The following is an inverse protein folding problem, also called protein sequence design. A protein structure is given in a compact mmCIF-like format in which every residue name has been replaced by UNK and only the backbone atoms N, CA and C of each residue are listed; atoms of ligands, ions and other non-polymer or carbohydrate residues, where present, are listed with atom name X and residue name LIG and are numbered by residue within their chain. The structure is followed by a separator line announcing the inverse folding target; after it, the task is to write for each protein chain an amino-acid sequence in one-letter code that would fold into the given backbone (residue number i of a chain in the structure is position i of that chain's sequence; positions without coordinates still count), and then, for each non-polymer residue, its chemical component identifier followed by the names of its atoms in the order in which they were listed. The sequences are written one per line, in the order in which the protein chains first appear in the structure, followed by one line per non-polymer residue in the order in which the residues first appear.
data_IF_149571586847
#
_entry.id   IF_149571586847
#
_cell.length_a   1.000
_cell.length_b   1.000
_cell.length_c   1.000
_cell.angle_alpha   90.00
_cell.angle_beta   90.00
_cell.angle_gamma   90.00
#
_symmetry.space_group_name_H-M   'P 1'
#
loop_
_entity.id
_entity.type
_entity.pdbx_description
1 polymer ?
#
# COMPACT_ATOMS: atom_id res chain seq x y z
N UNK A 1 -8.99 14.21 2.75
CA UNK A 1 -8.70 13.33 3.81
C UNK A 1 -8.54 13.19 4.89
N UNK A 2 -8.37 14.17 5.55
CA UNK A 2 -8.62 14.28 7.07
C UNK A 2 -9.18 13.89 7.54
N UNK A 3 -10.79 14.58 7.19
CA UNK A 3 -12.01 14.17 8.16
C UNK A 3 -12.36 12.54 7.73
N UNK A 4 -12.05 12.10 6.52
CA UNK A 4 -11.98 10.48 6.34
C UNK A 4 -11.19 9.77 7.66
N UNK A 5 -10.01 10.14 7.81
CA UNK A 5 -9.02 9.68 8.80
C UNK A 5 -9.79 9.83 10.37
N UNK A 6 -10.56 11.14 10.55
CA UNK A 6 -11.14 11.19 11.71
C UNK A 6 -12.15 10.47 11.74
N UNK A 7 -13.22 10.18 11.12
CA UNK A 7 -14.16 9.37 11.15
C UNK A 7 -13.84 7.84 11.34
N UNK A 8 -12.28 6.98 10.95
CA UNK A 8 -12.29 5.97 10.82
C UNK A 8 -11.49 5.80 11.82
N UNK A 9 -10.69 6.91 12.68
CA UNK A 9 -9.73 6.84 13.69
C UNK A 9 -10.37 6.12 15.05
N UNK A 10 -11.59 6.21 15.61
CA UNK A 10 -12.43 5.40 16.80
C UNK A 10 -12.35 3.94 16.08
N UNK A 11 -12.39 3.72 15.07
CA UNK A 11 -12.88 2.40 14.67
C UNK A 11 -11.65 1.30 15.08
N UNK A 12 -12.52 -0.05 16.28
CA UNK A 12 -11.34 -0.63 16.60
C UNK A 12 -10.93 -1.65 15.19
N UNK A 13 -9.98 -1.62 14.65
CA UNK A 13 -9.76 -2.46 13.18
C UNK A 13 -8.58 -3.24 13.70
N UNK A 14 -8.66 -4.66 13.57
CA UNK A 14 -7.60 -6.07 13.63
C UNK A 14 -7.51 -6.59 11.83
N UNK A 15 -6.61 -7.25 11.96
CA UNK A 15 -6.42 -8.83 10.96
C UNK A 15 -7.60 -9.13 10.55
N UNK A 16 -9.00 -9.51 10.89
CA UNK A 16 -10.36 -9.70 10.92
C UNK A 16 -11.15 -9.06 11.65
N UNK A 17 -12.78 -9.26 11.25
CA UNK A 17 -13.61 -8.81 12.00
C UNK A 17 -14.67 -7.60 11.51
N UNK A 18 -15.34 -7.58 12.42
CA UNK A 18 -16.47 -6.20 12.36
C UNK A 18 -15.72 -4.39 12.20
N UNK A 19 -14.84 -4.20 12.82
CA UNK A 19 -13.91 -2.74 12.38
C UNK A 19 -13.45 -2.80 11.30
N UNK A 20 -12.78 -3.97 11.04
CA UNK A 20 -12.34 -3.85 9.37
C UNK A 20 -13.40 -3.64 8.60
N UNK A 21 -14.23 -4.79 8.54
CA UNK A 21 -15.97 -4.75 7.64
C UNK A 21 -16.31 -3.27 7.62
N UNK A 22 -16.31 -2.38 8.73
CA UNK A 22 -17.06 -0.85 9.21
C UNK A 22 -16.07 -0.17 8.05
N UNK A 23 -14.75 -0.04 8.83
CA UNK A 23 -14.23 0.94 7.54
C UNK A 23 -13.82 0.63 6.37
N UNK A 24 -14.18 -0.40 6.12
CA UNK A 24 -14.22 -0.62 4.08
C UNK A 24 -15.52 -0.41 3.87
N UNK A 25 -16.65 -0.68 4.81
CA UNK A 25 -17.83 0.47 4.33
C UNK A 25 -17.75 1.77 4.31
N UNK A 26 -16.91 2.34 5.24
CA UNK A 26 -17.00 3.95 5.36
C UNK A 26 -15.88 4.34 4.22
N UNK A 27 -15.18 3.94 3.83
CA UNK A 27 -14.39 3.30 2.56
C UNK A 27 -15.05 3.44 0.90
N UNK A 28 -16.18 2.70 0.82
CA UNK A 28 -17.11 2.29 0.13
C UNK A 28 -18.02 4.03 -0.55
N UNK A 29 -18.11 5.07 0.53
CA UNK A 29 -19.04 5.76 0.35
C UNK A 29 -17.88 7.07 -0.48
N UNK A 30 -16.90 7.17 -0.53
CA UNK A 30 -15.92 7.64 -1.19
C UNK A 30 -15.39 7.16 -2.98
N UNK A 31 -15.43 6.19 -2.68
CA UNK A 31 -15.10 5.02 -3.69
C UNK A 31 -15.45 3.54 -4.24
N UNK A 32 -16.01 2.92 -5.08
CA UNK A 32 -16.82 1.64 -5.30
C UNK A 32 -16.05 0.79 -5.01
N UNK A 33 -15.95 0.15 -3.52
CA UNK A 33 -15.20 -1.37 -3.20
C UNK A 33 -16.36 -2.20 -3.12
N UNK A 34 -15.66 -3.32 -3.56
CA UNK A 34 -16.08 -5.17 -3.38
C UNK A 34 -15.18 -5.81 -2.21
N UNK A 35 -16.30 -5.93 -1.25
CA UNK A 35 -16.10 -6.63 -0.44
C UNK A 35 -15.90 -8.36 -0.61
N UNK A 36 -14.87 -8.63 -0.34
CA UNK A 36 -14.58 -10.13 -0.06
C UNK A 36 -14.15 -10.86 1.02
N UNK A 37 -14.61 -12.03 1.05
CA UNK A 37 -14.44 -12.71 2.43
C UNK A 37 -14.22 -13.86 2.18
N UNK A 38 -13.07 -14.30 2.69
CA UNK A 38 -12.28 -15.99 2.61
C UNK A 38 -12.17 -16.13 4.05
N UNK A 39 -13.10 -17.51 4.23
CA UNK A 39 -13.03 -18.19 5.77
C UNK A 39 -11.72 -18.49 6.19
N UNK A 40 -12.09 -18.43 7.64
CA UNK A 40 -11.05 -19.32 8.57
C UNK A 40 -10.59 -20.56 8.23
N UNK A 41 -9.38 -20.58 8.25
CA UNK A 41 -9.03 -21.92 8.03
C UNK A 41 -8.39 -22.50 6.44
N UNK A 42 -8.72 -21.62 5.35
CA UNK A 42 -8.61 -21.51 4.31
C UNK A 42 -6.77 -21.52 4.26
N UNK A 43 -6.30 -22.22 3.29
CA UNK A 43 -4.92 -22.42 3.50
C UNK A 43 -4.80 -21.75 1.92
N UNK A 44 -3.57 -20.75 2.19
CA UNK A 44 -3.19 -19.40 1.24
C UNK A 44 -1.43 -20.02 1.33
N UNK A 45 -0.83 -20.96 0.05
CA UNK A 45 0.64 -21.21 0.19
C UNK A 45 0.68 -21.91 2.41
N UNK A 46 1.72 -21.46 2.42
CA UNK A 46 2.42 -21.91 3.77
C UNK A 46 1.56 -21.32 4.82
N UNK A 47 1.09 -20.30 4.58
CA UNK A 47 -0.26 -20.20 5.31
C UNK A 47 -1.99 -20.50 5.71
N UNK A 48 -2.74 -19.96 7.02
CA UNK A 48 -3.52 -20.12 6.88
C UNK A 48 -4.35 -19.10 7.22
N UNK A 49 -5.64 -18.84 6.35
CA UNK A 49 -6.77 -18.09 7.03
C UNK A 49 -6.98 -17.82 8.40
N UNK A 50 -6.22 -16.91 9.62
CA UNK A 50 -6.58 -17.07 10.96
C UNK A 50 -8.39 -17.18 11.19
N UNK A 51 -8.63 -17.12 12.50
CA UNK A 51 -9.73 -17.26 13.01
C UNK A 51 -10.58 -15.86 13.22
N UNK A 52 -11.59 -15.40 13.43
CA UNK A 52 -11.89 -14.40 13.39
C UNK A 52 -12.05 -13.57 14.43
N UNK A 53 -11.75 -12.11 15.10
CA UNK A 53 -11.73 -11.41 16.07
C UNK A 53 -12.45 -10.37 15.80
N UNK A 54 -13.30 -10.38 17.35
CA UNK A 54 -14.22 -9.37 17.48
C UNK A 54 -14.10 -9.05 18.91
N UNK A 55 -14.30 -7.20 19.81
CA UNK A 55 -13.80 -6.61 20.60
C UNK A 55 -15.46 -6.43 21.02
N UNK A 56 -15.73 -6.28 22.07
CA UNK A 56 -16.87 -4.95 22.39
C UNK A 56 -16.48 -3.89 23.50
N UNK A 57 -15.51 -4.40 24.95
CA UNK A 57 -15.26 -3.70 25.91
C UNK A 57 -14.06 -4.52 26.40
N UNK A 58 -13.11 -4.04 26.90
CA UNK A 58 -12.16 -4.42 28.01
C UNK A 58 -11.40 -3.25 28.98
N UNK A 59 -10.87 -3.88 29.93
CA UNK A 59 -10.86 -3.27 31.13
C UNK A 59 -10.02 -3.57 32.42
N UNK A 60 -9.61 -3.00 32.96
CA UNK A 60 -9.22 -3.74 34.56
C UNK A 60 -9.64 -2.79 35.44
N UNK A 61 -9.89 -3.31 36.57
CA UNK A 61 -10.79 -1.95 37.61
C UNK A 61 -9.58 -2.71 39.14
N UNK A 62 -9.85 -2.12 39.83
CA UNK A 62 -9.29 -2.06 41.35
C UNK A 62 -10.59 -2.73 42.23
N UNK A 63 -10.22 -3.37 43.65
CA UNK A 63 -11.18 -4.01 44.20
C UNK A 63 -12.08 -2.96 44.68
N UNK A 64 -12.20 -1.48 44.23
CA UNK A 64 -13.19 -0.57 44.61
C UNK A 64 -13.57 -0.45 43.16
N UNK A 65 -13.35 -0.79 42.15
CA UNK A 65 -14.41 -0.83 41.02
C UNK A 65 -13.50 0.41 39.86
N UNK A 66 -12.81 1.19 40.46
CA UNK A 66 -12.20 1.79 39.72
C UNK A 66 -11.55 1.52 38.33
N UNK A 67 -11.78 2.13 37.43
CA UNK A 67 -10.89 1.48 36.13
C UNK A 67 -10.01 2.17 35.93
N UNK A 68 -8.89 1.41 35.75
CA UNK A 68 -7.34 1.79 35.60
C UNK A 68 -7.22 1.83 33.93
N UNK A 69 -7.52 0.98 33.03
CA UNK A 69 -7.02 0.74 32.21
C UNK A 69 -8.72 0.91 31.00
N UNK A 70 -9.37 1.07 30.24
CA UNK A 70 -10.53 1.45 29.71
C UNK A 70 -10.23 1.30 27.99
N UNK A 71 -10.77 0.39 27.43
CA UNK A 71 -11.03 0.18 25.88
C UNK A 71 -11.48 1.20 25.54
N UNK A 72 -12.91 1.63 26.20
CA UNK A 72 -13.64 3.11 25.54
C UNK A 72 -12.86 4.74 25.83
N UNK A 73 -12.19 4.40 26.43
CA UNK A 73 -11.24 5.81 26.37
C UNK A 73 -9.89 5.63 25.41
N UNK A 74 -9.43 5.17 25.43
CA UNK A 74 -8.48 3.80 24.15
C UNK A 74 -8.40 2.64 23.86
N UNK A 75 -8.78 2.05 22.41
CA UNK A 75 -8.71 0.81 21.80
C UNK A 75 -7.44 0.37 21.50
N UNK A 76 -6.40 1.20 21.92
CA UNK A 76 -4.88 0.77 22.29
C UNK A 76 -5.07 0.03 23.78
N UNK A 77 -5.56 -0.08 24.73
CA UNK A 77 -5.22 -0.82 25.86
C UNK A 77 -5.43 -1.84 25.53
N UNK A 78 -5.91 -2.38 24.54
CA UNK A 78 -6.29 -3.99 24.47
C UNK A 78 -4.91 -4.30 23.65
N UNK A 79 -4.38 -5.62 23.45
CA UNK A 79 -3.59 -6.03 23.10
C UNK A 79 -4.21 -7.05 21.85
N UNK A 80 -4.07 -6.10 20.50
CA UNK A 80 -4.78 -6.76 19.32
C UNK A 80 -4.58 -8.08 19.07
N UNK A 81 -6.19 -8.76 19.71
CA UNK A 81 -6.53 -10.64 18.63
C UNK A 81 -6.36 -10.77 20.25
N UNK A 82 -6.76 -10.17 21.46
CA UNK A 82 -6.70 -11.00 22.76
C UNK A 82 -7.89 -12.14 22.89
N UNK A 83 -8.12 -13.27 23.26
CA UNK A 83 -8.86 -13.78 23.31
C UNK A 83 -9.48 -13.22 24.94
N UNK A 84 -11.13 -14.19 25.04
CA UNK A 84 -12.06 -13.38 25.75
C UNK A 84 -11.30 -13.96 27.08
N UNK A 85 -11.44 -12.76 28.27
CA UNK A 85 -10.88 -12.78 29.54
C UNK A 85 -12.08 -12.48 30.67
N UNK A 86 -12.31 -13.42 31.94
CA UNK A 86 -12.42 -12.92 32.70
C UNK A 86 -12.10 -13.23 34.35
N UNK A 87 -11.51 -12.44 35.04
CA UNK A 87 -10.90 -13.22 35.93
C UNK A 87 -10.72 -11.90 37.11
N UNK A 88 -10.16 -12.69 38.07
CA UNK A 88 -9.20 -11.61 39.12
C UNK A 88 -8.10 -12.10 39.19
N UNK A 89 -7.23 -11.37 39.63
CA UNK A 89 -5.80 -11.55 40.14
C UNK A 89 -4.93 -10.89 40.77
N UNK A 90 -3.83 -10.61 41.61
CA UNK A 90 -3.03 -9.79 42.02
C UNK A 90 -2.13 -9.33 40.87
N UNK A 91 -1.86 -7.76 41.45
CA UNK A 91 -1.28 -6.98 40.85
C UNK A 91 0.12 -7.59 40.16
N UNK A 92 1.13 -8.57 40.29
CA UNK A 92 1.98 -9.33 40.62
C UNK A 92 1.74 -10.16 38.99
N UNK A 93 0.93 -10.97 39.44
CA UNK A 93 0.65 -12.04 38.48
C UNK A 93 -0.31 -10.84 37.30
N UNK A 94 -0.73 -9.79 37.28
CA UNK A 94 -1.57 -8.85 36.21
C UNK A 94 0.19 -7.87 35.42
N UNK A 95 0.88 -8.13 36.37
CA UNK A 95 2.69 -7.51 35.55
C UNK A 95 2.68 -8.40 34.17
N UNK A 96 2.55 -9.44 34.16
CA UNK A 96 3.10 -10.29 33.23
C UNK A 96 2.34 -10.14 31.83
N UNK A 97 1.28 -9.54 31.98
CA UNK A 97 -0.17 -9.29 31.08
C UNK A 97 0.11 -8.01 30.15
N UNK A 98 0.59 -6.86 31.30
CA UNK A 98 0.64 -5.58 30.96
C UNK A 98 2.40 -4.88 29.92
N UNK A 99 1.63 -4.35 28.99
CA UNK A 99 2.75 -3.66 28.15
C UNK A 99 3.12 -2.18 27.97
N UNK A 100 4.04 -1.76 28.30
CA UNK A 100 4.05 -0.25 28.57
C UNK A 100 5.83 -0.09 27.48
N UNK A 101 6.09 1.09 27.54
CA UNK A 101 7.08 2.20 26.79
C UNK A 101 7.70 2.84 27.96
N UNK A 102 9.02 1.93 28.61
CA UNK A 102 9.70 2.92 29.56
C UNK A 102 10.32 3.93 29.48
N UNK A 103 10.81 4.32 28.02
CA UNK A 103 11.86 5.00 26.96
C UNK A 103 10.74 6.23 27.06
N UNK A 104 9.17 5.98 26.66
CA UNK A 104 8.25 6.75 26.71
C UNK A 104 7.14 6.58 27.31
N UNK A 105 6.91 7.11 28.59
CA UNK A 105 6.13 6.58 29.46
C UNK A 105 4.66 7.07 29.71
N UNK A 106 4.66 8.07 28.93
CA UNK A 106 2.90 8.58 28.37
C UNK A 106 2.06 8.44 27.72
N UNK A 107 2.89 7.11 26.98
CA UNK A 107 2.58 6.74 25.71
C UNK A 107 1.85 5.36 25.91
N UNK A 108 0.85 4.73 24.92
CA UNK A 108 0.16 3.59 25.32
C UNK A 108 0.85 2.85 24.08
N UNK A 109 1.23 1.73 23.94
CA UNK A 109 2.18 1.08 22.86
C UNK A 109 0.75 0.23 22.00
N UNK A 110 0.98 -0.12 20.86
CA UNK A 110 0.26 -1.20 20.03
C UNK A 110 0.86 -2.32 20.14
N UNK A 111 0.31 -3.39 20.38
CA UNK A 111 0.81 -4.46 19.73
C UNK A 111 -0.47 -5.18 19.76
N UNK A 112 -0.07 -6.81 19.23
CA UNK A 112 -0.69 -7.91 19.15
C UNK A 112 -0.53 -9.15 19.50
N UNK A 113 -1.26 -10.35 19.25
CA UNK A 113 -0.87 -11.67 19.67
C UNK A 113 -1.36 -12.66 18.11
N UNK A 114 -1.49 -11.90 17.16
CA UNK A 114 -2.24 -12.08 15.73
C UNK A 114 -2.30 -14.00 16.04
N UNK A 115 -1.44 -14.86 15.84
CA UNK A 115 -1.54 -16.14 15.46
C UNK A 115 -1.29 -16.94 16.59
N UNK A 116 -1.24 -16.33 17.96
CA UNK A 116 -1.12 -17.12 19.29
C UNK A 116 -2.70 -17.07 20.01
N UNK A 117 -3.21 -18.00 20.69
CA UNK A 117 -3.99 -17.27 21.31
C UNK A 117 -3.97 -16.90 22.68
N UNK A 118 -3.69 -15.80 23.08
CA UNK A 118 -2.95 -15.06 24.38
C UNK A 118 -3.80 -13.73 24.99
N UNK A 119 -3.29 -13.30 25.61
CA UNK A 119 -4.18 -11.68 25.99
C UNK A 119 -3.44 -10.75 26.62
N UNK A 120 -3.40 -9.65 26.56
CA UNK A 120 -2.59 -8.54 27.67
C UNK A 120 -3.54 -7.05 27.26
N UNK A 121 -2.92 -6.54 27.92
CA UNK A 121 -3.09 -5.10 27.86
C UNK A 121 -1.96 -4.18 27.71
N UNK A 122 -2.04 -2.78 27.14
CA UNK A 122 -1.10 -1.97 26.36
C UNK A 122 -1.76 -0.77 27.43
N UNK A 123 -0.81 -0.12 28.25
CA UNK A 123 -0.81 1.21 29.44
C UNK A 123 0.18 1.89 29.27
N UNK A 124 -0.02 3.02 29.37
CA UNK A 124 1.63 4.05 29.68
C UNK A 124 2.13 3.53 31.22
N UNK A 125 3.68 3.73 31.17
CA UNK A 125 4.21 3.47 32.12
C UNK A 125 4.22 4.43 33.47
N UNK A 126 3.05 5.41 33.09
CA UNK A 126 3.30 6.06 34.55
C UNK A 126 1.77 5.66 34.94
N UNK A 127 1.19 5.23 34.45
CA UNK A 127 -0.80 4.58 35.11
C UNK A 127 0.40 2.99 35.72
N UNK A 128 0.77 1.98 34.99
CA UNK A 128 1.87 1.04 35.55
C UNK A 128 2.23 1.59 36.83
N UNK A 129 3.08 2.33 37.37
CA UNK A 129 3.67 3.21 38.51
C UNK A 129 3.27 3.43 39.48
N UNK A 130 1.72 3.95 39.15
CA UNK A 130 0.31 4.43 39.76
C UNK A 130 -0.14 3.27 40.77
N UNK A 131 -0.50 1.96 39.99
CA UNK A 131 -1.22 1.00 40.09
C UNK A 131 -1.02 0.85 41.67
N UNK A 132 -1.78 0.57 42.48
CA UNK A 132 -1.65 0.17 43.93
C UNK A 132 -2.15 -1.57 44.10
N UNK A 133 -1.08 -1.78 44.95
CA UNK A 133 -0.53 -3.30 45.60
C UNK A 133 -2.35 -3.79 45.70
N UNK A 134 -2.37 -5.22 45.53
CA UNK A 134 -3.71 -5.41 45.14
C UNK A 134 -4.59 -6.51 44.32
N UNK A 135 -5.72 -7.31 44.82
CA UNK A 135 -6.46 -7.26 43.70
C UNK A 135 -7.18 -7.03 42.19
N UNK A 136 -7.28 -7.04 41.37
CA UNK A 136 -8.03 -6.52 40.00
C UNK A 136 -8.49 -7.47 39.32
N UNK A 137 -10.10 -6.84 39.24
CA UNK A 137 -10.72 -7.56 38.15
C UNK A 137 -10.14 -7.37 36.74
N UNK A 138 -10.33 -8.36 35.53
CA UNK A 138 -9.91 -8.25 34.46
C UNK A 138 -11.00 -8.62 33.54
N UNK A 139 -11.67 -7.97 32.51
CA UNK A 139 -12.63 -8.31 31.40
C UNK A 139 -11.81 -7.69 29.94
N UNK A 140 -11.68 -8.85 29.18
CA UNK A 140 -11.93 -8.82 27.72
C UNK A 140 -12.56 -9.45 27.43
N UNK A 141 -14.13 -8.63 26.82
CA UNK A 141 -15.19 -8.51 26.26
C UNK A 141 -15.07 -8.89 24.30
N UNK A 142 -14.27 -10.45 24.05
CA UNK A 142 -13.77 -10.40 22.81
C UNK A 142 -14.39 -11.46 22.43
N UNK A 143 -14.52 -11.78 21.13
CA UNK A 143 -14.71 -13.45 20.36
C UNK A 143 -13.93 -13.79 19.12
N UNK A 144 -13.14 -14.99 19.74
CA UNK A 144 -12.19 -15.51 18.77
C UNK A 144 -12.73 -16.58 18.02
N UNK A 145 -13.09 -17.26 16.95
CA UNK A 145 -13.57 -18.60 16.34
C UNK A 145 -13.48 -18.23 15.17
N UNK A 146 -14.46 -19.56 14.27
CA UNK A 146 -14.29 -19.20 13.30
C UNK A 146 -15.25 -18.31 12.31
N UNK A 147 -15.07 -17.63 11.48
CA UNK A 147 -15.31 -16.71 10.40
C UNK A 147 -14.62 -16.36 9.49
N UNK A 148 -14.21 -14.94 8.77
CA UNK A 148 -13.59 -14.87 7.62
C UNK A 148 -12.30 -13.44 7.96
N UNK A 149 -11.35 -13.76 7.01
CA UNK A 149 -10.83 -12.69 6.33
C UNK A 149 -11.09 -12.02 5.68
N UNK A 150 -11.52 -10.38 5.80
CA UNK A 150 -12.03 -9.64 4.45
C UNK A 150 -11.25 -9.00 4.65
N UNK A 151 -11.06 -8.41 2.95
CA UNK A 151 -10.25 -7.41 2.06
C UNK A 151 -11.06 -6.63 1.46
N UNK A 152 -10.93 -5.44 0.74
CA UNK A 152 -11.78 -4.68 -0.14
C UNK A 152 -10.86 -4.26 -1.39
N UNK A 153 -11.22 -4.50 -2.60
CA UNK A 153 -10.97 -4.26 -3.80
C UNK A 153 -12.01 -3.72 -4.15
N UNK A 154 -11.23 -2.15 -5.14
CA UNK A 154 -11.73 -1.49 -6.24
C UNK A 154 -10.70 -1.79 -7.65
N UNK A 155 -11.68 -2.04 -8.65
CA UNK A 155 -11.12 -2.11 -9.88
C UNK A 155 -11.77 -1.22 -10.54
N UNK A 156 -10.66 -0.45 -11.56
CA UNK A 156 -10.93 0.93 -11.92
C UNK A 156 -10.70 0.58 -14.06
N UNK A 157 -11.11 -0.36 -14.33
CA UNK A 157 -10.46 -0.43 -16.27
C UNK A 157 -10.04 0.75 -16.41
N UNK A 158 -9.38 0.63 -17.51
CA UNK A 158 -8.60 0.94 -18.30
C UNK A 158 -8.76 0.46 -20.10
N UNK A 159 -7.86 1.57 -21.00
CA UNK A 159 -8.01 0.85 -22.13
C UNK A 159 -7.14 -0.02 -22.78
N UNK A 160 -6.10 -0.42 -21.54
CA UNK A 160 -5.55 -1.86 -22.00
C UNK A 160 -5.68 -2.89 -20.39
N UNK A 161 -5.62 -4.16 -20.77
CA UNK A 161 -5.79 -5.34 -19.49
C UNK A 161 -4.57 -4.79 -18.68
N UNK A 162 -3.72 -4.63 -18.73
CA UNK A 162 -2.17 -4.47 -17.74
C UNK A 162 -2.66 -3.86 -16.45
N UNK A 163 -2.40 -4.04 -15.39
CA UNK A 163 -2.92 -3.34 -14.15
C UNK A 163 -1.80 -2.64 -13.79
N UNK A 164 -2.09 -1.78 -12.85
CA UNK A 164 -1.15 -0.97 -12.11
C UNK A 164 -1.88 -1.34 -10.39
N UNK A 165 -1.31 -1.83 -9.37
CA UNK A 165 -1.92 -2.32 -8.54
C UNK A 165 -1.41 -1.07 -7.50
N UNK A 166 -2.58 -0.73 -6.70
CA UNK A 166 -2.17 0.24 -5.61
C UNK A 166 -2.87 -0.67 -4.07
N UNK A 167 -1.92 -0.90 -3.26
CA UNK A 167 -2.26 -1.67 -2.30
C UNK A 167 -1.96 -0.95 -0.83
N UNK A 168 -2.57 -0.80 0.34
CA UNK A 168 -2.82 -0.22 1.21
C UNK A 168 -3.44 -1.50 2.58
N UNK A 169 -2.32 -1.54 3.82
CA UNK A 169 -2.58 -2.43 5.15
C UNK A 169 -3.74 -1.41 5.42
N UNK A 170 -4.86 -2.17 5.88
CA UNK A 170 -5.85 -1.22 6.51
C UNK A 170 -6.55 -1.75 8.14
N UNK A 171 -5.58 -2.77 8.82
CA UNK A 171 -5.45 -3.18 9.82
C UNK A 171 -5.48 -2.92 11.31
N UNK A 172 -4.72 -1.64 11.41
CA UNK A 172 -4.47 -0.96 12.61
C UNK A 172 -5.30 -0.35 13.17
N UNK A 173 -5.49 -0.25 14.95
CA UNK A 173 -6.68 0.34 15.48
C UNK A 173 -6.78 1.93 15.09
N UNK A 174 -6.45 2.83 16.45
CA UNK A 174 -6.19 3.72 16.07
C UNK A 174 -4.96 4.49 16.01
N UNK A 175 -4.56 4.45 14.65
CA UNK A 175 -3.02 4.75 14.48
C UNK A 175 -3.37 5.53 13.46
N UNK A 176 -3.13 6.67 13.08
CA UNK A 176 -3.85 7.80 11.93
C UNK A 176 -2.40 7.99 11.02
N UNK A 177 -1.56 7.53 11.14
CA UNK A 177 0.00 7.68 10.29
C UNK A 177 -0.15 6.14 9.65
N UNK A 178 -0.21 5.19 10.55
CA UNK A 178 0.11 3.96 10.18
C UNK A 178 -1.25 3.04 10.45
N UNK A 179 -2.32 3.14 9.42
CA UNK A 179 -1.65 3.59 8.33
C UNK A 179 -3.72 3.97 7.68
N UNK A 180 -4.06 4.53 8.73
CA UNK A 180 -5.00 5.45 8.50
C UNK A 180 -4.74 6.80 7.00
N UNK A 181 -3.69 7.14 6.99
CA UNK A 181 -3.22 7.99 6.06
C UNK A 181 -3.12 7.56 4.80
N UNK A 182 -2.52 6.23 4.61
CA UNK A 182 -2.36 5.47 3.36
C UNK A 182 -4.06 5.29 2.71
N UNK A 183 -4.84 4.67 3.72
CA UNK A 183 -6.18 4.30 3.33
C UNK A 183 -7.36 5.37 2.78
N UNK A 184 -6.62 6.79 3.03
CA UNK A 184 -6.84 7.68 3.07
C UNK A 184 -6.55 8.59 1.33
N UNK A 185 -5.18 8.51 1.44
CA UNK A 185 -4.35 8.92 0.18
C UNK A 185 -4.93 7.96 -0.88
N UNK A 186 -4.60 6.44 -0.74
CA UNK A 186 -5.64 5.55 -1.71
C UNK A 186 -6.97 5.45 -1.98
N UNK A 187 -7.68 6.21 -1.58
CA UNK A 187 -9.15 6.25 -1.64
C UNK A 187 -9.03 7.52 -2.40
N UNK A 188 -8.90 8.36 -2.57
CA UNK A 188 -8.80 9.81 -3.28
C UNK A 188 -8.06 9.99 -4.14
N UNK A 189 -6.68 8.83 -4.26
CA UNK A 189 -6.13 8.86 -5.45
C UNK A 189 -7.32 7.88 -6.50
N UNK A 190 -7.76 6.84 -5.92
CA UNK A 190 -9.07 6.02 -6.92
C UNK A 190 -9.79 6.63 -7.51
N UNK A 191 -10.73 7.49 -6.44
CA UNK A 191 -11.45 8.77 -6.83
C UNK A 191 -11.04 9.58 -8.29
N UNK A 192 -10.10 10.41 -7.66
CA UNK A 192 -9.54 11.22 -9.05
C UNK A 192 -9.44 10.46 -10.43
N UNK A 193 -8.63 9.16 -9.79
CA UNK A 193 -8.50 8.21 -11.09
C UNK A 193 -9.75 8.31 -11.88
N UNK A 194 -10.69 7.97 -11.00
CA UNK A 194 -12.41 7.74 -11.49
C UNK A 194 -12.84 8.48 -12.42
N UNK A 195 -12.39 9.56 -12.13
CA UNK A 195 -13.39 11.17 -13.05
C UNK A 195 -12.45 11.16 -14.45
N UNK A 196 -11.20 9.88 -14.84
CA UNK A 196 -10.82 10.84 -16.12
C UNK A 196 -10.44 9.19 -17.23
N UNK A 197 -10.13 9.32 -18.38
CA UNK A 197 -10.03 8.53 -19.04
C UNK A 197 -8.76 7.84 -18.46
N UNK A 198 -8.00 6.59 -18.56
CA UNK A 198 -7.30 5.32 -17.82
C UNK A 198 -6.67 4.56 -19.10
N UNK A 199 -5.45 4.37 -19.38
CA UNK A 199 -4.72 3.78 -20.17
C UNK A 199 -5.01 2.53 -19.74
N UNK A 200 -4.28 2.34 -18.24
CA UNK A 200 -4.17 1.07 -17.71
C UNK A 200 -5.44 0.56 -16.97
N UNK A 201 -6.01 -0.34 -16.49
CA UNK A 201 -6.67 -0.66 -15.47
C UNK A 201 -5.84 -0.91 -13.97
N UNK A 202 -6.41 0.12 -12.94
CA UNK A 202 -6.00 0.00 -11.51
C UNK A 202 -6.98 -0.65 -10.73
N UNK A 203 -6.05 -1.05 -10.27
CA UNK A 203 -6.49 -2.65 -8.79
C UNK A 203 -6.03 -1.62 -7.57
N UNK A 204 -7.08 -1.54 -6.66
CA UNK A 204 -6.86 -0.84 -5.28
C UNK A 204 -7.02 -1.59 -4.52
N UNK A 205 -6.33 -2.03 -3.48
CA UNK A 205 -6.43 -3.22 -2.23
C UNK A 205 -6.38 -2.49 -1.19
N UNK A 206 -7.20 -2.60 -0.19
CA UNK A 206 -7.43 -2.48 0.96
C UNK A 206 -7.59 -3.75 2.19
N UNK A 207 -6.43 -4.08 2.47
CA UNK A 207 -6.21 -5.34 3.03
C UNK A 207 -5.79 -5.29 4.45
N UNK A 208 -5.84 -6.76 4.91
CA UNK A 208 -5.20 -6.86 6.41
C UNK A 208 -3.54 -7.10 6.21
N UNK A 209 -2.53 -6.04 6.66
CA UNK A 209 -1.44 -6.18 6.06
C UNK A 209 -0.99 -7.80 7.26
N UNK A 210 0.10 -8.81 6.40
CA UNK A 210 0.11 -9.28 5.47
C UNK A 210 0.00 -10.50 5.35
N UNK A 211 -1.32 -11.10 5.88
CA UNK A 211 -1.86 -12.40 5.58
C UNK A 211 -2.27 -11.55 4.52
N UNK A 212 -3.60 -10.51 4.42
CA UNK A 212 -3.89 -10.46 3.22
C UNK A 212 -3.39 -10.12 1.62
N UNK A 213 -2.25 -9.75 1.67
CA UNK A 213 -1.85 -9.53 0.19
C UNK A 213 -1.51 -10.78 -0.05
N UNK A 214 -1.15 -11.86 1.13
CA UNK A 214 -1.09 -13.32 1.43
C UNK A 214 -1.50 -14.41 0.47
N UNK A 215 -3.14 -14.30 1.12
CA UNK A 215 -4.36 -14.41 0.88
C UNK A 215 -4.59 -14.21 -0.55
N UNK A 216 -4.71 -12.84 -0.70
CA UNK A 216 -4.97 -12.17 -2.30
C UNK A 216 -4.19 -12.63 -3.30
N UNK A 217 -3.00 -12.65 -2.85
CA UNK A 217 -1.66 -14.03 -4.33
C UNK A 217 -2.38 -14.36 -4.38
N UNK A 218 -2.92 -15.86 -3.43
CA UNK A 218 -2.63 -16.79 -3.34
C UNK A 218 -4.08 -17.48 -4.19
N UNK A 219 -5.28 -16.53 -4.10
CA UNK A 219 -6.40 -16.87 -5.10
C UNK A 219 -6.22 -16.24 -6.24
N UNK A 220 -5.72 -14.90 -6.57
CA UNK A 220 -5.21 -14.35 -7.72
C UNK A 220 -4.20 -14.91 -8.67
N UNK A 221 -3.22 -16.25 -8.62
CA UNK A 221 -2.24 -16.74 -8.96
C UNK A 221 -1.99 -16.09 -10.89
N UNK A 222 -3.55 -16.25 -11.26
CA UNK A 222 -3.02 -16.07 -12.59
C UNK A 222 -3.33 -14.60 -13.08
N UNK A 223 -4.36 -14.16 -12.32
CA UNK A 223 -4.39 -12.55 -12.65
C UNK A 223 -3.10 -11.80 -12.29
N UNK A 224 -2.35 -11.55 -11.53
CA UNK A 224 -1.47 -11.36 -11.31
C UNK A 224 -0.24 -10.94 -12.34
N UNK A 225 -0.03 -12.14 -13.10
CA UNK A 225 0.44 -11.65 -14.22
C UNK A 225 0.42 -10.29 -15.38
N UNK A 226 -1.34 -9.74 -14.77
CA UNK A 226 -1.76 -8.45 -15.35
C UNK A 226 -1.34 -7.38 -15.17
N UNK A 227 0.05 -7.64 -13.72
CA UNK A 227 0.12 -6.68 -12.56
C UNK A 227 1.30 -5.68 -13.33
N UNK A 228 1.70 -4.73 -14.21
CA UNK A 228 3.09 -4.90 -14.67
C UNK A 228 4.07 -3.32 -13.50
N UNK A 229 3.11 -2.94 -12.62
CA UNK A 229 3.44 -2.23 -11.84
C UNK A 229 2.62 -1.59 -10.66
N UNK A 230 3.29 -1.67 -9.56
CA UNK A 230 2.45 -1.54 -8.24
C UNK A 230 3.13 -0.74 -7.26
N UNK A 231 2.52 -0.36 -6.11
CA UNK A 231 2.94 0.76 -5.05
C UNK A 231 2.63 0.18 -3.92
N UNK A 232 3.12 -0.06 -2.74
CA UNK A 232 2.14 0.08 -1.66
C UNK A 232 2.33 1.53 -0.53
N UNK A 233 1.26 1.69 -0.67
CA UNK A 233 0.84 3.29 0.17
C UNK A 233 0.94 3.06 1.87
N UNK A 234 1.85 3.10 2.41
CA UNK A 234 2.11 3.35 3.93
C UNK A 234 2.88 4.65 4.65
N UNK A 235 2.15 5.54 5.78
CA UNK A 235 2.46 6.03 6.54
C UNK A 235 3.06 7.69 6.02
N UNK A 236 1.64 8.24 5.57
CA UNK A 236 1.81 8.66 4.18
C UNK A 236 1.33 10.50 4.81
N UNK A 237 0.73 10.83 6.03
CA UNK A 237 0.60 11.93 6.78
C UNK A 237 1.54 12.86 7.55
N UNK A 238 2.72 11.71 8.22
CA UNK A 238 3.53 12.74 8.79
C UNK A 238 4.44 13.96 8.37
N UNK A 239 4.90 14.92 8.87
CA UNK A 239 5.85 15.97 8.41
C UNK A 239 6.52 15.55 7.45
N UNK A 240 7.29 14.69 7.46
CA UNK A 240 8.87 14.16 7.24
C UNK A 240 8.72 14.02 5.53
N UNK A 241 9.86 13.76 4.45
CA UNK A 241 9.46 13.92 3.02
C UNK A 241 9.63 12.62 2.60
N UNK A 242 8.92 12.55 1.59
CA UNK A 242 8.64 11.18 0.69
C UNK A 242 9.70 10.15 0.80
N UNK A 243 9.46 9.39 1.25
CA UNK A 243 10.38 8.14 0.68
C UNK A 243 9.79 6.65 0.03
N UNK A 244 10.48 6.69 -0.90
CA UNK A 244 10.25 5.45 -2.04
C UNK A 244 11.37 4.39 -1.57
N UNK A 245 10.95 3.16 -1.32
CA UNK A 245 11.56 1.94 -1.44
C UNK A 245 11.27 1.03 -2.61
N UNK A 246 12.41 0.83 -3.54
CA UNK A 246 12.19 0.48 -4.70
C UNK A 246 11.57 -1.15 -4.46
N UNK A 247 11.24 -1.59 -5.67
CA UNK A 247 10.84 -2.76 -6.15
C UNK A 247 12.08 -3.79 -5.96
N UNK A 248 11.83 -5.30 -5.80
CA UNK A 248 13.07 -6.09 -5.77
C UNK A 248 13.88 -5.98 -7.06
N UNK A 249 13.55 -5.82 -7.94
CA UNK A 249 14.24 -5.38 -9.45
C UNK A 249 14.89 -4.20 -9.25
N UNK A 250 14.73 -3.36 -8.98
CA UNK A 250 15.07 -1.96 -8.70
C UNK A 250 15.53 -0.91 -9.95
N UNK A 251 14.90 -1.72 -10.68
CA UNK A 251 15.00 -0.99 -12.01
C UNK A 251 13.72 -1.04 -13.20
N UNK A 252 13.00 -1.50 -12.39
CA UNK A 252 11.24 -1.38 -13.07
C UNK A 252 10.33 0.31 -13.20
N UNK A 253 9.68 0.24 -14.36
CA UNK A 253 9.45 1.85 -14.65
C UNK A 253 8.82 2.55 -13.65
N UNK A 254 8.06 1.64 -12.65
CA UNK A 254 7.74 1.92 -11.10
C UNK A 254 9.00 2.85 -10.42
N UNK A 255 10.09 2.35 -10.13
CA UNK A 255 10.51 2.60 -9.40
C UNK A 255 11.53 3.53 -10.11
N UNK A 256 11.77 3.74 -12.11
CA UNK A 256 12.25 5.23 -12.42
C UNK A 256 11.41 6.16 -12.40
N UNK A 257 10.23 6.00 -12.95
CA UNK A 257 8.85 7.24 -12.48
C UNK A 257 9.06 7.80 -10.83
N UNK A 258 9.05 6.75 -9.95
CA UNK A 258 9.07 7.47 -8.66
C UNK A 258 10.24 8.33 -8.08
N UNK A 259 11.48 7.87 -8.75
CA UNK A 259 13.06 8.42 -8.70
C UNK A 259 13.19 9.92 -9.12
N UNK A 260 12.17 9.56 -10.48
CA UNK A 260 11.69 10.96 -11.15
C UNK A 260 11.43 11.66 -10.78
N UNK A 261 10.02 11.37 -10.03
CA UNK A 261 9.27 12.61 -9.62
C UNK A 261 9.82 13.08 -7.91
N UNK A 262 10.59 12.55 -7.52
CA UNK A 262 10.93 12.64 -6.12
C UNK A 262 12.79 13.44 -6.13
N UNK A 263 12.94 13.38 -7.39
CA UNK A 263 13.97 14.20 -7.74
C UNK A 263 14.47 15.51 -6.87
N UNK A 264 13.80 15.93 -6.61
CA UNK A 264 14.20 17.98 -5.75
C UNK A 264 14.04 17.29 -4.22
N UNK A 265 13.62 16.10 -3.99
CA UNK A 265 13.48 15.99 -2.43
C UNK A 265 14.87 15.32 -1.86
N UNK A 266 15.97 15.23 -3.20
CA UNK A 266 17.42 14.37 -2.65
C UNK A 266 17.54 12.73 -2.70
N UNK A 267 18.65 12.28 -2.85
CA UNK A 267 19.02 11.35 -3.01
C UNK A 267 18.67 10.01 -1.85
N UNK A 268 18.18 10.81 -0.60
CA UNK A 268 17.98 9.77 0.30
C UNK A 268 16.74 9.74 0.32
N UNK A 269 15.79 9.96 -0.61
CA UNK A 269 14.67 9.79 -0.61
C UNK A 269 14.15 8.92 -1.46
N UNK A 270 14.97 7.74 -1.92
CA UNK A 270 14.84 6.52 -2.68
C UNK A 270 15.60 5.64 -2.27
N UNK A 271 15.64 4.52 -1.55
CA UNK A 271 16.16 3.70 -1.35
C UNK A 271 15.90 2.14 -1.72
N UNK A 272 17.05 1.58 -1.89
CA UNK A 272 16.92 -0.15 -2.20
C UNK A 272 15.64 -1.00 -1.71
N UNK A 273 15.65 -1.84 -2.33
CA UNK A 273 14.75 -2.70 -1.90
C UNK A 273 15.46 -3.38 -0.23
N UNK A 274 14.22 -3.96 0.67
CA UNK A 274 15.07 -4.50 1.16
C UNK A 274 13.93 -5.88 1.59
N UNK A 275 13.88 -6.52 2.14
CA UNK A 275 12.77 -7.94 2.37
C UNK A 275 12.24 -7.71 3.59
N UNK A 276 12.72 -6.44 4.48
CA UNK A 276 11.68 -6.01 5.58
C UNK A 276 11.32 -5.02 5.36
N UNK A 277 9.74 -5.04 6.08
CA UNK A 277 8.56 -4.23 5.40
C UNK A 277 7.42 -4.35 5.62
N UNK A 278 6.64 -3.78 4.65
CA UNK A 278 4.97 -4.44 4.35
C UNK A 278 4.78 -5.11 3.32
N UNK A 279 3.44 -5.06 2.71
CA UNK A 279 3.37 -5.41 1.54
C UNK A 279 3.88 -5.88 0.53
N UNK A 280 4.71 -5.01 0.24
CA UNK A 280 5.19 -4.88 -1.00
C UNK A 280 6.47 -6.20 -0.95
N UNK A 281 7.14 -6.75 -0.22
CA UNK A 281 7.86 -8.02 0.16
C UNK A 281 7.06 -9.31 -0.26
N UNK A 282 5.92 -9.26 0.22
CA UNK A 282 4.88 -10.59 -0.58
C UNK A 282 4.46 -10.66 -2.21
N UNK A 283 4.07 -9.31 -2.74
CA UNK A 283 4.40 -9.05 -4.10
C UNK A 283 5.66 -9.12 -4.78
N UNK A 284 6.78 -8.95 -4.47
CA UNK A 284 7.99 -8.67 -4.42
C UNK A 284 8.60 -10.51 -4.18
N UNK A 285 8.02 -11.32 -3.55
CA UNK A 285 8.44 -12.49 -3.25
C UNK A 285 8.87 -13.38 -4.60
N UNK A 286 9.91 -14.12 -4.29
CA UNK A 286 10.46 -14.90 -5.76
C UNK A 286 9.57 -15.63 -6.77
N UNK A 287 8.51 -16.03 -6.10
CA UNK A 287 7.49 -16.72 -6.80
C UNK A 287 6.89 -15.75 -7.99
N UNK A 288 6.76 -14.25 -7.50
CA UNK A 288 5.83 -13.69 -8.30
C UNK A 288 6.51 -12.65 -8.98
N UNK A 289 7.80 -11.80 -8.31
CA UNK A 289 8.53 -11.22 -8.82
C UNK A 289 8.43 -10.13 -9.09
N UNK A 290 6.97 -9.56 -9.08
CA UNK A 290 5.99 -8.32 -9.31
C UNK A 290 6.95 -6.91 -8.88
N UNK A 291 6.86 -6.12 -9.82
CA UNK A 291 7.63 -4.90 -10.13
C UNK A 291 6.41 -3.36 -9.19
N UNK A 292 6.86 -3.84 -7.31
CA UNK A 292 6.10 -3.65 -6.66
C UNK A 292 6.84 -2.65 -5.83
N UNK A 293 7.04 -1.47 -5.69
CA UNK A 293 7.62 -0.59 -4.44
C UNK A 293 6.78 0.04 -3.51
N UNK A 294 7.10 0.66 -2.44
CA UNK A 294 6.80 1.44 -1.27
C UNK A 294 7.27 2.63 -1.46
N UNK A 295 5.92 3.58 -1.27
CA UNK A 295 5.63 4.76 -1.06
C UNK A 295 5.21 5.29 0.56
N UNK A 296 5.84 6.17 1.15
CA UNK A 296 5.95 6.36 2.75
C UNK A 296 6.94 7.97 3.01
N UNK A 297 6.54 8.27 3.62
CA UNK A 297 6.97 9.54 4.25
C UNK A 297 8.21 8.90 5.25
N UNK A 298 7.83 9.49 6.45
CA UNK A 298 8.75 8.59 6.98
C UNK A 298 8.73 6.97 7.29
N UNK A 299 9.86 5.97 7.03
CA UNK A 299 9.43 4.88 6.70
C UNK A 299 9.09 4.19 8.03
N UNK A 300 8.30 3.00 8.61
CA UNK A 300 7.92 1.99 9.27
C UNK A 300 8.94 1.73 10.38
N UNK A 301 8.77 2.55 11.84
CA UNK A 301 9.78 2.08 13.13
C UNK A 301 10.55 2.98 12.75
N UNK A 302 10.76 4.26 12.05
CA UNK A 302 12.03 5.34 11.91
C UNK A 302 11.15 6.59 12.73
N UNK A 303 10.00 6.55 13.09
CA UNK A 303 9.40 7.48 14.01
C UNK A 303 9.10 7.27 15.24
N UNK A 304 9.01 7.88 16.35
CA UNK A 304 8.94 7.65 17.31
C UNK A 304 7.70 7.38 18.11
N UNK A 305 6.59 8.20 17.14
CA UNK A 305 5.16 7.60 16.81
C UNK A 305 4.64 6.53 16.96
N UNK A 306 5.97 5.88 15.87
CA UNK A 306 5.44 4.57 15.47
C UNK A 306 4.70 3.56 16.69
N UNK A 307 3.81 2.91 16.37
CA UNK A 307 3.49 1.76 17.33
C UNK A 307 2.37 2.35 18.10
N UNK A 308 2.26 3.68 18.89
CA UNK A 308 2.11 4.25 19.75
C UNK A 308 0.65 5.25 19.79
N UNK A 309 0.00 5.59 21.04
CA UNK A 309 -1.08 5.94 21.26
C UNK A 309 -0.55 7.87 20.76
N UNK A 310 0.90 8.02 19.91
CA UNK A 310 1.44 9.41 19.51
C UNK A 310 0.96 9.16 18.07
N UNK A 311 0.67 8.64 17.15
CA UNK A 311 0.23 8.37 16.60
C UNK A 311 -1.27 8.27 16.24
N UNK A 312 -1.67 9.87 16.56
CA UNK A 312 -2.62 10.26 16.28
C UNK A 312 -3.27 11.22 15.24
N UNK A 313 -4.20 12.02 15.48
CA UNK A 313 -5.34 13.06 14.48
C UNK A 313 -4.34 14.18 14.47
N UNK A 314 -3.06 14.73 15.34
CA UNK A 314 -2.46 15.65 15.53
C UNK A 314 -1.43 15.83 15.18
N UNK A 315 -0.68 14.20 14.94
CA UNK A 315 0.50 14.01 14.27
C UNK A 315 0.14 13.87 12.16
N UNK A 316 -0.75 13.41 12.03
CA UNK A 316 -1.44 13.36 10.75
C UNK A 316 -1.53 15.04 10.42
N UNK A 317 -0.85 15.72 9.12
CA UNK A 317 -1.40 16.65 8.74
C UNK A 317 -1.91 16.64 7.19
N UNK A 318 -2.74 17.95 7.03
CA UNK A 318 -3.34 18.02 5.84
C UNK A 318 -2.66 18.13 5.16
N UNK A 319 -1.43 18.81 4.41
CA UNK A 319 -0.78 19.38 3.97
C UNK A 319 0.11 18.22 3.30
N UNK A 320 0.40 17.61 4.12
CA UNK A 320 1.25 16.12 3.96
C UNK A 320 0.74 15.27 3.16
N UNK A 321 -0.79 15.25 3.39
CA UNK A 321 -1.30 14.22 2.65
C UNK A 321 -2.14 14.75 1.23
N UNK A 322 -2.01 16.00 1.02
CA UNK A 322 -2.23 16.50 -0.22
C UNK A 322 -1.20 16.14 -1.04
N UNK A 323 0.05 17.19 -0.31
CA UNK A 323 1.47 16.30 -0.93
C UNK A 323 1.21 14.68 -1.49
N UNK A 324 1.24 14.14 -0.92
CA UNK A 324 1.83 12.31 -0.80
C UNK A 324 0.67 12.17 -2.10
N UNK A 325 -0.64 12.61 -1.85
CA UNK A 325 -1.48 12.30 -3.27
C UNK A 325 -1.01 12.77 -4.57
N UNK A 326 -0.79 14.31 -3.95
CA UNK A 326 -0.23 15.13 -5.25
C UNK A 326 0.68 14.17 -6.12
N UNK A 327 1.96 13.64 -5.65
CA UNK A 327 3.25 12.72 -5.62
C UNK A 327 2.80 11.17 -6.53
N UNK A 328 1.81 11.01 -5.53
CA UNK A 328 1.32 9.10 -6.34
C UNK A 328 0.33 9.64 -7.62
N UNK A 329 -0.43 10.83 -7.77
CA UNK A 329 -0.79 11.25 -8.96
C UNK A 329 0.33 11.53 -10.15
N UNK A 330 1.14 11.78 -9.60
CA UNK A 330 2.39 12.53 -10.65
C UNK A 330 3.22 11.45 -10.73
N UNK A 331 3.74 9.98 -10.50
CA UNK A 331 3.93 9.06 -10.72
C UNK A 331 3.38 7.98 -11.30
N UNK A 332 1.86 8.51 -11.00
CA UNK A 332 0.87 7.56 -12.04
C UNK A 332 0.91 8.08 -13.39
N UNK A 333 0.94 9.69 -13.60
CA UNK A 333 1.06 10.24 -14.94
C UNK A 333 1.82 10.00 -15.74
N UNK A 334 3.23 9.91 -14.89
CA UNK A 334 4.93 8.94 -15.82
C UNK A 334 4.32 7.91 -16.57
N UNK A 335 3.60 7.04 -15.56
CA UNK A 335 3.49 5.45 -16.00
C UNK A 335 2.56 5.13 -17.09
N UNK A 336 1.18 5.99 -17.22
CA UNK A 336 -0.10 6.24 -17.96
C UNK A 336 0.84 6.72 -19.15
N UNK A 337 1.53 7.65 -19.32
CA UNK A 337 1.92 7.94 -20.72
C UNK A 337 3.52 8.17 -21.06
N UNK A 338 4.41 7.27 -20.34
CA UNK A 338 5.68 6.89 -20.22
C UNK A 338 5.71 6.22 -21.90
N UNK A 339 6.07 7.11 -22.77
CA UNK A 339 5.70 6.25 -24.41
C UNK A 339 7.14 6.66 -25.32
N UNK A 340 7.39 5.61 -25.87
CA UNK A 340 7.98 5.63 -27.49
C UNK A 340 7.80 5.63 -28.37
N UNK A 341 8.11 7.00 -29.00
CA UNK A 341 7.67 7.55 -30.65
C UNK A 341 9.05 7.53 -31.46
N UNK A 342 8.88 7.40 -33.08
CA UNK A 342 9.76 7.85 -33.97
C UNK A 342 8.97 8.84 -34.41
N UNK A 343 10.00 9.68 -35.23
CA UNK A 343 9.91 11.25 -35.47
C UNK A 343 9.58 10.59 -36.84
N UNK A 344 8.82 11.01 -37.60
CA UNK A 344 7.83 10.17 -38.83
C UNK A 344 8.48 11.66 -40.27
N UNK A 345 9.35 12.95 -39.86
CA UNK A 345 10.24 13.21 -40.42
C UNK A 345 11.64 13.93 -39.66
N UNK A 346 12.38 12.92 -39.89
CA UNK A 346 13.85 12.81 -39.17
C UNK A 346 14.83 13.35 -39.97
N UNK A 347 14.79 13.95 -40.83
CA UNK A 347 15.82 14.40 -41.54
C UNK A 347 15.29 16.24 -41.70
N UNK A 348 16.29 16.77 -40.61
CA UNK A 348 16.03 18.03 -40.27
C UNK A 348 15.32 18.35 -39.76
N UNK A 349 14.70 19.73 -39.51
CA UNK A 349 13.55 20.29 -38.57
C UNK A 349 12.79 20.66 -39.51
N UNK A 350 11.51 20.00 -38.96
CA UNK A 350 9.78 19.96 -39.71
C UNK A 350 9.70 21.64 -39.64
N UNK A 351 8.82 21.81 -40.86
CA UNK A 351 8.39 23.05 -40.92
C UNK A 351 7.39 23.49 -39.74
N UNK A 352 7.50 24.28 -38.51
CA UNK A 352 6.49 23.85 -37.44
C UNK A 352 5.50 24.81 -37.37
N UNK A 353 5.98 26.27 -38.18
CA UNK A 353 4.82 26.78 -38.02
C UNK A 353 3.75 26.79 -39.53
N UNK A 354 4.16 25.74 -40.03
CA UNK A 354 3.06 25.64 -41.42
C UNK A 354 1.86 24.64 -40.87
N UNK A 355 1.92 24.27 -39.33
CA UNK A 355 1.39 23.45 -39.09
C UNK A 355 0.89 23.99 -37.75
N UNK A 356 0.67 25.31 -36.97
CA UNK A 356 0.56 25.60 -36.39
C UNK A 356 1.19 25.68 -35.20
N UNK A 357 2.58 25.28 -35.26
CA UNK A 357 2.62 24.86 -33.64
C UNK A 357 4.22 25.81 -33.40
N UNK A 358 4.53 26.92 -34.31
CA UNK A 358 5.50 27.53 -33.84
C UNK A 358 4.70 28.95 -34.02
N UNK A 359 5.29 30.15 -33.17
CA UNK A 359 4.51 31.33 -32.77
C UNK A 359 6.15 32.07 -33.15
N UNK A 360 5.70 32.47 -34.46
CA UNK A 360 6.79 33.37 -35.08
C UNK A 360 6.93 34.56 -34.70
N UNK A 361 7.52 35.07 -34.23
CA UNK A 361 7.68 36.73 -33.75
C UNK A 361 9.95 36.32 -33.43
N UNK A 362 10.32 36.56 -34.25
CA UNK A 362 11.78 36.33 -34.63
C UNK A 362 12.61 37.22 -33.31
N UNK A 363 13.64 36.33 -32.64
CA UNK A 363 14.76 37.16 -31.62
C UNK A 363 14.69 36.97 -30.33
N UNK A 364 14.03 36.49 -29.76
CA UNK A 364 13.88 35.83 -28.47
C UNK A 364 13.80 34.60 -27.81
N UNK A 365 14.71 33.88 -27.10
CA UNK A 365 14.89 32.78 -26.66
C UNK A 365 13.12 31.44 -26.93
N UNK A 366 13.36 30.81 -27.52
CA UNK A 366 12.02 29.87 -27.88
C UNK A 366 11.05 29.67 -26.43
N UNK A 367 9.70 29.68 -26.14
CA UNK A 367 9.03 29.59 -24.96
C UNK A 367 9.57 27.70 -24.68
N UNK A 368 9.60 27.66 -23.33
CA UNK A 368 9.25 26.45 -23.02
C UNK A 368 8.98 25.31 -23.37
N UNK A 369 7.57 25.68 -23.81
CA UNK A 369 6.78 24.79 -24.73
C UNK A 369 8.04 24.12 -25.85
N UNK A 370 7.92 25.39 -26.34
CA UNK A 370 8.71 25.13 -28.32
C UNK A 370 9.90 24.72 -28.05
N UNK A 371 10.62 24.52 -26.93
CA UNK A 371 12.05 23.94 -26.46
C UNK A 371 11.93 22.89 -26.65
N UNK A 372 10.68 22.30 -25.59
CA UNK A 372 9.94 20.68 -25.21
C UNK A 372 9.64 20.47 -26.27
N UNK A 373 9.10 20.60 -27.62
CA UNK A 373 8.67 19.96 -29.08
C UNK A 373 10.17 19.98 -29.46
N UNK A 374 10.90 20.96 -29.65
CA UNK A 374 12.60 20.65 -30.52
C UNK A 374 13.28 19.01 -29.31
N UNK A 375 13.11 18.93 -28.35
CA UNK A 375 13.50 17.79 -27.52
C UNK A 375 12.96 16.75 -27.96
N UNK A 376 11.50 16.74 -28.09
CA UNK A 376 10.39 15.64 -28.65
C UNK A 376 10.97 15.39 -29.92
N UNK A 377 11.10 16.26 -31.02
CA UNK A 377 11.52 15.22 -32.57
C UNK A 377 13.11 14.90 -32.30
N UNK A 378 13.68 15.58 -31.24
CA UNK A 378 14.99 15.36 -31.85
C UNK A 378 15.52 13.77 -31.01
N UNK A 379 14.66 13.51 -30.22
CA UNK A 379 14.87 12.30 -29.41
C UNK A 379 13.78 11.06 -29.33
N UNK A 380 12.81 11.87 -30.33
CA UNK A 380 11.94 10.23 -30.95
C UNK A 380 12.25 9.57 -32.33
N UNK A 381 13.78 9.34 -31.73
CA UNK A 381 13.82 7.92 -32.55
C UNK A 381 13.73 6.39 -32.22
N UNK A 382 12.66 6.49 -32.02
CA UNK A 382 12.57 4.68 -31.33
C UNK A 382 13.03 4.45 -30.63
N UNK A 383 14.24 4.68 -29.83
CA UNK A 383 15.11 4.29 -28.68
C UNK A 383 14.55 4.95 -27.09
N UNK A 384 14.31 6.53 -27.03
CA UNK A 384 14.12 6.84 -25.98
C UNK A 384 12.62 7.60 -25.77
N UNK A 385 12.15 6.77 -24.96
CA UNK A 385 10.96 7.26 -24.23
C UNK A 385 10.84 8.73 -23.60
N UNK A 386 9.61 8.95 -23.39
CA UNK A 386 9.57 10.43 -22.95
C UNK A 386 10.06 10.57 -21.51
N UNK A 387 10.07 10.27 -20.51
CA UNK A 387 11.03 10.52 -19.63
C UNK A 387 12.42 10.64 -19.48
N UNK A 388 13.24 9.34 -20.56
CA UNK A 388 14.29 9.67 -21.03
C UNK A 388 14.50 11.32 -21.43
N UNK A 389 13.52 11.91 -21.89
CA UNK A 389 13.91 13.22 -22.88
C UNK A 389 13.59 14.05 -21.77
N UNK A 390 12.72 13.94 -20.87
CA UNK A 390 12.55 14.41 -19.30
C UNK A 390 13.61 14.81 -18.54
N UNK A 391 14.24 13.77 -18.30
CA UNK A 391 15.46 13.64 -17.69
C UNK A 391 16.52 14.57 -18.36
N UNK A 392 16.57 14.24 -19.51
CA UNK A 392 18.36 14.58 -20.47
C UNK A 392 17.44 16.10 -20.37
N UNK A 393 16.47 16.85 -20.56
CA UNK A 393 16.35 18.40 -21.00
C UNK A 393 16.06 18.99 -19.92
N UNK A 394 15.50 18.49 -18.45
CA UNK A 394 15.27 19.19 -16.76
C UNK A 394 14.12 19.46 -16.95
N UNK A 395 12.94 19.25 -18.09
CA UNK A 395 11.83 19.86 -18.25
C UNK A 395 10.76 19.17 -17.46
N UNK A 396 9.75 19.68 -17.19
CA UNK A 396 8.98 18.87 -16.61
C UNK A 396 8.38 17.49 -17.56
N UNK A 397 8.06 16.36 -17.18
CA UNK A 397 7.75 15.44 -17.70
C UNK A 397 6.57 15.95 -18.49
N UNK A 398 5.06 16.50 -18.10
CA UNK A 398 4.09 17.00 -18.30
C UNK A 398 4.65 17.91 -19.23
N UNK A 399 5.45 18.75 -19.23
CA UNK A 399 5.97 19.69 -20.39
C UNK A 399 6.34 18.70 -22.01
N UNK A 400 6.65 17.75 -22.02
CA UNK A 400 7.58 16.97 -22.58
C UNK A 400 6.05 16.22 -23.12
N UNK A 401 5.25 15.08 -22.06
CA UNK A 401 4.14 14.70 -22.92
C UNK A 401 3.15 15.53 -23.88
N UNK A 402 2.96 17.02 -23.14
CA UNK A 402 1.95 17.89 -23.81
C UNK A 402 2.60 17.89 -25.58
N UNK A 403 3.84 18.46 -25.64
CA UNK A 403 4.63 18.56 -26.64
C UNK A 403 4.40 17.04 -27.80
N UNK A 404 4.87 15.95 -27.15
CA UNK A 404 4.63 14.77 -27.56
C UNK A 404 3.47 14.78 -28.30
N UNK A 405 2.35 14.99 -27.48
CA UNK A 405 0.81 15.05 -27.92
C UNK A 405 0.75 16.48 -29.27
N UNK A 406 0.99 17.90 -29.44
CA UNK A 406 1.00 18.36 -30.19
C UNK A 406 1.37 17.82 -31.83
N UNK A 407 2.94 17.20 -31.39
CA UNK A 407 3.93 16.73 -32.61
C UNK A 407 2.92 15.45 -33.13
N UNK A 408 2.19 14.72 -32.52
CA UNK A 408 1.80 13.41 -32.50
C UNK A 408 0.50 13.84 -33.76
N UNK A 409 -0.40 15.24 -32.93
CA UNK A 409 -1.84 15.54 -33.28
C UNK A 409 -1.37 16.33 -34.69
N UNK A 410 -0.48 16.83 -34.81
CA UNK A 410 0.24 17.69 -36.22
C UNK A 410 1.30 16.52 -37.30
N UNK A 411 0.85 15.05 -37.01
CA UNK A 411 1.39 14.19 -37.87
C UNK A 411 3.07 14.02 -38.05
N UNK A 412 3.99 14.51 -36.82
CA UNK A 412 4.60 14.27 -36.91
C UNK A 412 5.71 13.37 -36.12
N UNK A 413 4.72 12.56 -35.17
CA UNK A 413 5.61 11.86 -34.29
C UNK A 413 4.09 10.28 -34.88
N UNK A 414 4.65 8.93 -34.43
CA UNK A 414 4.53 7.73 -34.94
C UNK A 414 4.99 7.43 -33.14
N UNK A 415 3.82 6.11 -32.69
CA UNK A 415 3.83 5.37 -32.02
C UNK A 415 4.37 4.05 -32.04
N UNK A 416 5.56 4.04 -31.40
CA UNK A 416 6.05 2.83 -31.51
C UNK A 416 5.18 1.63 -30.30
N UNK A 417 4.52 0.72 -31.42
CA UNK A 417 3.95 -0.42 -30.55
C UNK A 417 4.76 -1.01 -30.08
N UNK A 418 5.40 -1.50 -28.91
CA UNK A 418 5.87 -2.49 -28.27
C UNK A 418 5.66 -3.50 -27.72
N UNK A 419 6.21 -4.62 -27.78
CA UNK A 419 5.86 -5.62 -26.88
C UNK A 419 6.93 -5.44 -25.83
N UNK A 420 6.64 -4.63 -24.79
CA UNK A 420 7.40 -5.00 -23.33
C UNK A 420 8.08 -6.25 -23.51
N UNK A 421 9.23 -6.71 -23.42
CA UNK A 421 10.00 -7.43 -23.55
C UNK A 421 9.81 -8.58 -22.66
N UNK A 422 8.77 -9.77 -22.99
CA UNK A 422 7.92 -10.92 -22.61
C UNK A 422 9.84 -11.20 -21.89
N UNK A 423 10.35 -11.31 -20.10
CA UNK A 423 11.04 -11.66 -19.41
C UNK A 423 10.02 -12.82 -19.40
N UNK A 424 10.55 -14.16 -20.35
CA UNK A 424 10.57 -15.51 -20.13
C UNK A 424 10.89 -16.04 -18.55
N UNK A 425 9.89 -16.09 -17.68
CA UNK A 425 9.89 -16.53 -16.58
C UNK A 425 9.83 -18.04 -16.42
N UNK A 426 9.19 -18.10 -17.89
CA UNK A 426 8.81 -19.55 -18.28
C UNK A 426 9.63 -20.91 -18.32
N UNK A 427 11.00 -20.29 -18.50
CA UNK A 427 12.12 -21.44 -18.41
C UNK A 427 12.87 -21.78 -17.19
N UNK A 428 12.38 -21.17 -16.51
CA UNK A 428 13.28 -21.71 -14.66
C UNK A 428 12.37 -22.46 -14.05
N UNK A 429 11.27 -21.82 -14.25
CA UNK A 429 10.13 -22.54 -12.98
C UNK A 429 9.71 -24.41 -12.96
N UNK A 430 9.91 -24.21 -14.36
CA UNK A 430 9.94 -25.80 -15.15
C UNK A 430 10.92 -26.93 -14.92
N UNK A 431 11.94 -26.67 -14.23
CA UNK A 431 13.23 -26.91 -13.97
C UNK A 431 13.20 -27.23 -12.02
N UNK A 432 12.53 -26.71 -11.89
CA UNK A 432 12.82 -26.90 -9.76
C UNK A 432 11.29 -27.04 -9.48
N UNK A 433 10.24 -28.00 -10.48
CA UNK A 433 9.16 -29.05 -9.93
C UNK A 433 9.35 -30.22 -9.53
N UNK A 434 9.41 -30.34 -7.97
CA UNK A 434 9.82 -31.70 -7.42
C UNK A 434 8.97 -32.87 -8.25
N UNK A 435 9.48 -34.21 -8.54
CA UNK A 435 8.60 -35.17 -9.33
C UNK A 435 7.39 -35.01 -8.43
N UNK A 436 6.07 -35.08 -8.94
CA UNK A 436 5.01 -35.88 -8.48
C UNK A 436 5.12 -37.26 -8.15
N UNK A 437 5.14 -37.36 -6.69
CA UNK A 437 5.15 -38.86 -6.36
C UNK A 437 3.89 -39.80 -6.61
N UNK A 438 3.99 -40.80 -8.07
CA UNK A 438 2.84 -41.51 -8.34
C UNK A 438 2.37 -42.18 -7.15
N UNK A 439 1.02 -41.92 -6.68
CA UNK A 439 0.51 -42.87 -5.55
C UNK A 439 0.68 -44.51 -5.88
N UNK A 440 0.58 -44.88 -5.41
CA UNK A 440 0.24 -46.43 -6.01
C UNK A 440 -1.23 -46.93 -6.05
N UNK A 441 -1.53 -47.86 -7.23
CA UNK A 441 -2.73 -48.08 -7.02
C UNK A 441 -3.27 -49.19 -6.24
N UNK A 442 -4.60 -49.06 -5.70
CA UNK A 442 -4.92 -49.96 -4.88
C UNK A 442 -5.52 -50.84 -5.50
N UNK A 443 -5.13 -51.72 -4.95
CA UNK A 443 -5.30 -53.45 -5.81
C UNK A 443 -6.84 -53.88 -5.39
N UNK A 444 -7.61 -54.21 -5.97
CA UNK A 444 -8.53 -54.24 -5.26
C UNK A 444 -8.70 -56.19 -5.18
N UNK A 445 -8.81 -56.66 -3.95
CA UNK A 445 -8.66 -57.70 -3.39
C UNK A 445 -10.20 -58.55 -3.41
N UNK A 446 -10.44 -58.78 -4.06
CA UNK A 446 -12.06 -59.92 -3.79
C UNK A 446 -12.03 -60.93 -3.24
N UNK A 447 -12.84 -60.66 -2.62
CA UNK A 447 -13.20 -62.08 -1.60
C UNK A 447 -13.76 -63.05 -2.32
N UNK A 448 -13.31 -64.49 -2.27
CA UNK A 448 -13.99 -65.50 -2.18
C UNK A 448 -13.70 -66.51 -0.98
N UNK A 449 -14.89 -67.03 -0.60
CA UNK A 449 -15.27 -68.24 -0.02
C UNK A 449 -15.24 -67.52 2.08
#
# INVERSE_FOLDING_TARGET
MHALITDLFPICRSITGDGFRASLRRLSQVVPIVLNEVPTGTRVFDWTVPKEWNIRDAWIADSKGRRWVDFRASNLHVVSYSVPVRTKMSLADLKHRLHTLPDQPDLIPYRTTYYAEDWGFCLSQRVLDQLPEGEYEICIDSTLGPGHLTYGECLLPGAVDDEILISVHSCHPSLANDNLSGMAVAAFLAKRLSEQPRRHTFRFLFIPGTIGSITWLALHEREVRRIRHGLVLSCLGDPGPLTYKRSRGGTAPIDRATAYVLREQGARTVRDFLPYGYDERQYCSPGFDLPVGCLTRTPNGEFPEYHTSADNLDFVRSESLEDSLSKALAIIEVLEHDALYVNLNPKCEPQLGRRGLYDTKGGTAPPEFQMAMLWVLNFSDGHHKLIDIAERCGLPFTTIRDAASALRDAGLLGLVEGRETERSTSAVLSQLAPPVAQSPALKSCAATA
#
